data_IF_909741265273
#
_entry.id   IF_909741265273
#
_cell.length_a   1.000
_cell.length_b   1.000
_cell.length_c   1.000
_cell.angle_alpha   90.00
_cell.angle_beta   90.00
_cell.angle_gamma   90.00
#
_symmetry.space_group_name_H-M   'P 1'
#
loop_
_entity.id
_entity.type
_entity.pdbx_description
1 polymer ?
#
# COMPACT_ATOMS: atom_id res chain seq x y z
N UNK A 1 5.49 -26.90 -4.13
CA UNK A 1 5.02 -25.88 -4.57
C UNK A 1 6.08 -24.36 -4.04
N UNK A 2 6.22 -23.59 -4.27
CA UNK A 2 6.75 -22.52 -3.36
C UNK A 2 5.62 -21.18 -2.88
N UNK A 3 5.15 -21.72 -1.52
CA UNK A 3 4.03 -21.09 -1.30
C UNK A 3 4.11 -19.43 -0.80
N UNK A 4 4.49 -18.65 -2.06
CA UNK A 4 4.24 -17.63 -1.86
C UNK A 4 3.52 -16.70 -1.22
N UNK A 5 3.98 -15.75 -0.16
CA UNK A 5 2.55 -14.92 0.54
C UNK A 5 2.09 -14.49 -0.70
N UNK A 6 0.48 -14.27 -0.65
CA UNK A 6 -0.40 -13.67 -1.28
C UNK A 6 0.32 -12.00 -1.54
N UNK A 7 0.05 -11.37 -2.95
CA UNK A 7 0.61 -10.21 -3.22
C UNK A 7 -0.87 -9.02 -2.97
N UNK A 8 -2.02 -10.55 -3.04
CA UNK A 8 -3.12 -9.34 -2.83
C UNK A 8 -4.00 -10.48 -1.51
N UNK A 9 -4.41 -9.73 -0.55
CA UNK A 9 -5.81 -9.80 0.37
C UNK A 9 -6.34 -9.28 0.25
N UNK A 10 -8.11 -9.89 0.29
CA UNK A 10 -9.31 -9.18 0.57
C UNK A 10 -9.72 -9.50 1.77
N UNK A 11 -9.81 -8.79 2.58
CA UNK A 11 -10.70 -8.99 3.63
C UNK A 11 -12.13 -8.28 3.90
N UNK A 12 -13.06 -8.89 4.74
CA UNK A 12 -14.48 -8.53 4.77
C UNK A 12 -14.31 -7.94 6.09
N UNK A 13 -14.49 -6.83 6.48
CA UNK A 13 -14.64 -6.36 8.11
C UNK A 13 -15.34 -5.00 8.13
N UNK A 14 -16.38 -4.93 9.36
CA UNK A 14 -16.83 -3.67 9.90
C UNK A 14 -15.90 -2.68 9.70
N UNK A 15 -17.08 -1.48 8.87
CA UNK A 15 -16.16 0.06 9.29
C UNK A 15 -15.47 0.23 9.93
N UNK A 16 -16.05 0.41 11.29
CA UNK A 16 -15.25 0.51 12.99
C UNK A 16 -13.76 -0.32 12.72
N UNK A 17 -14.21 -1.53 12.87
CA UNK A 17 -12.75 -2.67 12.09
C UNK A 17 -11.58 -2.24 11.17
N UNK A 18 -11.98 -1.96 10.14
CA UNK A 18 -11.50 -1.20 8.67
C UNK A 18 -10.96 0.27 9.38
N UNK A 19 -11.71 1.41 9.78
CA UNK A 19 -11.07 2.50 10.15
C UNK A 19 -9.59 1.93 11.44
N UNK A 20 -9.74 0.79 12.19
CA UNK A 20 -9.20 0.69 13.12
C UNK A 20 -7.69 0.01 12.68
N UNK A 21 -7.76 -1.11 11.51
CA UNK A 21 -6.54 -1.49 10.65
C UNK A 21 -6.28 -0.49 10.09
N UNK A 22 -6.88 0.38 9.58
CA UNK A 22 -6.54 1.41 8.75
C UNK A 22 -5.62 2.31 9.21
N UNK A 23 -5.94 3.03 10.43
CA UNK A 23 -5.19 4.00 11.10
C UNK A 23 -3.88 3.66 12.00
N UNK A 24 -3.86 2.22 12.29
CA UNK A 24 -3.30 1.13 12.89
C UNK A 24 -1.72 0.98 11.78
N UNK A 25 -2.22 0.48 10.77
CA UNK A 25 -1.22 0.29 9.44
C UNK A 25 -0.18 1.98 9.25
N UNK A 26 -1.16 2.61 9.17
CA UNK A 26 -0.95 4.10 9.01
C UNK A 26 0.50 4.77 10.23
N UNK A 27 -0.39 4.48 11.25
CA UNK A 27 0.70 4.72 12.22
C UNK A 27 1.84 4.36 12.77
N UNK A 28 1.74 2.98 11.82
CA UNK A 28 3.48 2.07 12.42
C UNK A 28 4.01 2.40 11.21
N UNK A 29 3.67 2.86 9.99
CA UNK A 29 4.23 3.23 8.83
C UNK A 29 5.42 4.82 9.07
N UNK A 30 3.99 5.65 9.76
CA UNK A 30 4.75 7.35 10.04
C UNK A 30 6.02 7.07 11.07
N UNK A 31 5.93 6.27 12.11
CA UNK A 31 6.42 6.16 13.15
C UNK A 31 7.96 5.46 12.84
N UNK A 32 7.95 5.13 11.93
CA UNK A 32 9.05 4.58 10.82
C UNK A 32 9.59 5.25 10.31
N UNK A 33 9.22 6.59 9.18
CA UNK A 33 9.65 7.81 8.50
C UNK A 33 9.02 7.05 7.25
N UNK A 34 8.28 5.94 7.07
CA UNK A 34 8.06 5.55 5.80
C UNK A 34 7.00 6.74 5.48
N UNK A 35 7.27 6.91 3.87
CA UNK A 35 6.46 7.86 3.22
C UNK A 35 5.08 7.30 2.91
N UNK A 36 3.88 7.85 3.15
CA UNK A 36 2.63 7.36 2.78
C UNK A 36 1.65 8.67 2.16
N UNK A 37 1.39 8.00 1.31
CA UNK A 37 0.45 8.51 -0.04
C UNK A 37 -1.18 8.40 0.55
N UNK A 38 -2.06 9.23 0.30
CA UNK A 38 -3.33 8.84 0.75
C UNK A 38 -4.02 9.52 0.00
N UNK A 39 -5.05 8.48 -1.09
CA UNK A 39 -5.36 8.91 -2.40
C UNK A 39 -7.39 8.54 -1.81
N UNK A 40 -8.15 9.85 -2.13
CA UNK A 40 -9.88 9.82 -1.96
C UNK A 40 -10.42 9.66 -3.19
N UNK A 41 -11.24 8.38 -3.74
CA UNK A 41 -11.67 8.40 -5.26
C UNK A 41 -13.08 8.39 -4.64
N UNK A 42 -14.40 9.21 -4.95
CA UNK A 42 -15.35 9.39 -4.52
C UNK A 42 -16.39 8.61 -5.33
N UNK A 43 -16.66 8.98 -6.76
CA UNK A 43 -17.19 8.93 -7.83
C UNK A 43 -16.90 8.11 -9.07
N UNK A 44 -16.14 7.31 -8.88
CA UNK A 44 -15.57 6.18 -10.04
C UNK A 44 -14.88 5.29 -9.24
N UNK A 45 -15.30 3.77 -9.93
CA UNK A 45 -14.60 2.31 -9.42
C UNK A 45 -13.21 2.82 -10.15
N UNK A 46 -12.09 2.28 -9.64
CA UNK A 46 -10.92 2.35 -10.00
C UNK A 46 -10.45 0.82 -10.76
N UNK A 47 -9.38 0.69 -11.01
CA UNK A 47 -9.03 -0.39 -11.84
C UNK A 47 -7.27 -0.41 -10.73
N UNK A 48 -6.50 -1.54 -10.04
CA UNK A 48 -6.01 -1.48 -8.97
C UNK A 48 -5.14 -2.68 -9.67
N UNK A 49 -3.19 -2.73 -10.01
CA UNK A 49 -2.91 -3.69 -10.08
C UNK A 49 -1.89 -3.96 -9.16
N UNK A 50 -2.36 -5.41 -8.43
CA UNK A 50 -1.44 -6.05 -7.59
C UNK A 50 -0.24 -6.90 -8.04
N UNK A 51 0.85 -7.13 -7.87
CA UNK A 51 2.00 -8.08 -8.37
C UNK A 51 3.37 -7.49 -8.79
N UNK A 52 4.02 -8.21 -9.28
CA UNK A 52 5.43 -7.98 -9.92
C UNK A 52 5.43 -7.66 -11.24
N UNK A 53 5.86 -5.80 -11.30
CA UNK A 53 5.57 -5.78 -12.56
C UNK A 53 7.49 -4.96 -13.28
N UNK A 54 7.58 -5.63 -14.32
CA UNK A 54 8.91 -5.45 -14.81
C UNK A 54 9.02 -4.24 -15.25
N UNK A 55 9.71 -3.63 -14.97
CA UNK A 55 9.98 -1.84 -14.58
C UNK A 55 11.18 -1.49 -16.48
N UNK A 56 12.00 -2.59 -16.56
CA UNK A 56 13.28 -2.37 -17.51
C UNK A 56 14.47 -2.33 -16.68
N UNK A 57 15.47 -2.05 -17.45
CA UNK A 57 16.76 -2.52 -16.68
C UNK A 57 17.03 -3.13 -15.36
N UNK A 58 16.72 -4.39 -15.60
CA UNK A 58 17.02 -5.51 -14.52
C UNK A 58 15.62 -4.72 -13.16
N UNK A 59 14.92 -4.49 -12.84
CA UNK A 59 14.12 -3.96 -12.54
C UNK A 59 13.10 -4.45 -11.86
N UNK A 60 12.08 -4.79 -10.95
CA UNK A 60 10.97 -4.97 -10.70
C UNK A 60 9.98 -4.72 -9.65
N UNK A 61 8.90 -3.71 -9.88
CA UNK A 61 8.29 -3.59 -9.09
C UNK A 61 7.21 -4.21 -8.79
N UNK A 62 7.45 -4.24 -7.09
CA UNK A 62 6.19 -5.19 -6.30
C UNK A 62 5.33 -4.52 -5.59
N UNK A 63 4.31 -4.93 -5.83
CA UNK A 63 2.84 -4.03 -5.51
C UNK A 63 2.46 -4.82 -4.87
N UNK A 64 2.17 -5.24 -3.46
CA UNK A 64 1.55 -5.75 -2.06
C UNK A 64 0.42 -5.13 -1.98
N UNK A 65 -0.88 -5.59 -1.59
CA UNK A 65 -1.90 -4.77 -1.36
C UNK A 65 -3.03 -6.05 -0.61
N UNK A 66 -3.53 -5.01 0.00
CA UNK A 66 -4.75 -5.81 0.80
C UNK A 66 -6.17 -4.69 1.11
N UNK A 67 -6.61 -5.35 0.25
CA UNK A 67 -8.35 -4.50 0.34
C UNK A 67 -9.18 -4.75 1.64
N UNK A 68 -9.46 -3.93 2.15
CA UNK A 68 -10.59 -4.18 2.97
C UNK A 68 -11.69 -3.31 2.80
N UNK A 69 -13.17 -3.72 2.63
CA UNK A 69 -14.13 -3.77 2.56
C UNK A 69 -15.32 -3.98 3.99
N UNK A 70 -16.49 -3.31 3.53
CA UNK A 70 -17.92 -4.01 4.50
C UNK A 70 -18.65 -4.84 3.94
N UNK A 71 -18.60 -4.90 2.48
CA UNK A 71 -19.11 -6.04 1.62
C UNK A 71 -18.30 -6.92 0.68
N UNK A 72 -18.52 -8.11 0.40
CA UNK A 72 -17.80 -8.89 -0.48
C UNK A 72 -17.87 -8.17 -1.85
N UNK A 73 -18.85 -7.26 -2.82
CA UNK A 73 -19.23 -6.92 -3.69
C UNK A 73 -18.34 -5.58 -4.04
N UNK A 74 -17.86 -4.60 -3.33
CA UNK A 74 -16.78 -3.88 -3.03
C UNK A 74 -15.64 -3.68 -4.32
N UNK A 75 -15.22 -5.39 -4.46
CA UNK A 75 -13.94 -5.49 -5.13
C UNK A 75 -14.37 -6.84 -6.08
N UNK A 76 -13.87 -6.83 -7.17
CA UNK A 76 -14.23 -8.27 -7.88
C UNK A 76 -12.51 -8.31 -8.72
N UNK A 77 -11.94 -9.45 -8.45
CA UNK A 77 -10.70 -10.00 -8.23
C UNK A 77 -10.63 -10.58 -9.82
N UNK A 78 -9.73 -10.55 -10.88
CA UNK A 78 -9.30 -10.75 -12.35
C UNK A 78 -8.67 -11.45 -11.80
N UNK A 79 -8.28 -13.30 -12.77
CA UNK A 79 -7.85 -14.44 -12.73
C UNK A 79 -6.20 -13.61 -12.62
N UNK A 80 -5.33 -13.80 -11.98
CA UNK A 80 -3.82 -13.89 -11.96
C UNK A 80 -3.01 -14.03 -13.30
N UNK A 81 -2.54 -13.27 -14.02
CA UNK A 81 -1.66 -13.74 -14.91
C UNK A 81 -0.21 -13.38 -14.66
N UNK A 82 0.28 -14.56 -15.09
CA UNK A 82 2.23 -14.83 -15.28
C UNK A 82 2.96 -14.24 -15.97
N UNK A 83 3.13 -13.59 -16.09
CA UNK A 83 4.15 -12.24 -16.97
C UNK A 83 5.66 -13.18 -16.38
N UNK A 84 6.54 -13.01 -18.17
CA UNK A 84 7.73 -13.25 -18.30
C UNK A 84 8.53 -12.18 -18.52
N UNK A 85 9.53 -12.06 -18.16
CA UNK A 85 10.63 -11.12 -18.65
C UNK A 85 12.05 -11.44 -18.62
N UNK A 86 12.28 -10.95 -19.60
CA UNK A 86 13.74 -11.43 -19.71
C UNK A 86 15.03 -10.19 -19.70
N UNK A 87 16.01 -10.54 -18.53
CA UNK A 87 17.09 -9.31 -18.70
C UNK A 87 18.25 -9.58 -18.65
N UNK A 88 19.23 -9.49 -19.24
CA UNK A 88 20.63 -10.95 -19.98
C UNK A 88 20.23 -11.85 -19.60
N UNK A 89 20.58 -12.57 -18.72
CA UNK A 89 21.14 -13.80 -19.07
C UNK A 89 19.65 -14.32 -17.05
N UNK A 90 19.47 -13.35 -17.02
CA UNK A 90 17.98 -13.70 -16.08
C UNK A 90 16.52 -13.64 -16.85
N UNK A 91 15.99 -14.81 -16.06
CA UNK A 91 14.96 -14.68 -16.56
C UNK A 91 13.77 -14.49 -15.21
N UNK A 92 13.11 -13.68 -15.29
CA UNK A 92 11.96 -13.24 -13.88
C UNK A 92 10.54 -13.67 -14.35
N UNK A 93 9.63 -14.09 -13.47
CA UNK A 93 8.12 -14.82 -13.67
C UNK A 93 8.18 -14.00 -12.65
N UNK A 94 7.28 -13.15 -12.99
CA UNK A 94 6.06 -12.49 -12.40
C UNK A 94 4.22 -12.48 -12.15
N UNK A 95 4.27 -12.54 -10.77
CA UNK A 95 2.95 -12.56 -10.73
C UNK A 95 2.02 -11.16 -10.85
N UNK A 96 0.80 -11.23 -11.82
CA UNK A 96 -0.19 -9.92 -11.89
C UNK A 96 -1.26 -10.36 -11.55
N UNK A 97 -2.32 -9.38 -11.11
CA UNK A 97 -3.44 -9.19 -10.85
C UNK A 97 -3.94 -8.13 -10.85
N UNK A 98 -4.95 -8.04 -11.98
CA UNK A 98 -6.40 -6.88 -12.13
C UNK A 98 -7.45 -7.05 -10.65
N UNK A 99 -7.47 -5.96 -10.13
CA UNK A 99 -8.74 -5.63 -9.16
C UNK A 99 -9.70 -4.22 -9.78
N UNK A 100 -10.79 -4.71 -9.84
CA UNK A 100 -11.91 -3.16 -9.54
C UNK A 100 -12.27 -3.10 -8.80
N UNK A 101 -12.07 -2.03 -7.89
CA UNK A 101 -12.68 -1.65 -6.61
C UNK A 101 -13.38 -0.96 -6.62
N UNK A 102 -15.01 -1.05 -6.71
CA UNK A 102 -16.22 -0.14 -6.75
C UNK A 102 -16.05 0.73 -5.23
N UNK A 103 -15.74 0.48 -3.91
CA UNK A 103 -15.55 1.10 -3.03
C UNK A 103 -14.79 0.21 -1.76
N UNK A 104 -14.31 0.82 -0.88
CA UNK A 104 -13.54 -0.13 0.15
C UNK A 104 -12.40 0.96 0.20
N UNK A 105 -11.17 0.13 0.78
CA UNK A 105 -9.55 1.02 1.10
C UNK A 105 -8.47 -0.11 0.56
N UNK A 106 -8.21 0.00 -0.26
CA UNK A 106 -6.25 -0.50 -0.35
C UNK A 106 -5.26 -0.06 -0.09
N UNK A 107 -4.63 -0.90 0.93
CA UNK A 107 -3.58 0.02 1.83
C UNK A 107 -2.41 -1.25 0.73
N UNK A 108 -1.73 -0.51 0.03
CA UNK A 108 -0.64 -1.19 -1.08
C UNK A 108 0.82 -0.85 -0.25
N UNK A 109 1.52 -2.00 -0.13
CA UNK A 109 3.03 -1.49 -0.27
C UNK A 109 3.89 -1.48 -1.58
N UNK A 110 4.42 -0.51 -2.37
CA UNK A 110 4.83 -0.18 -3.10
C UNK A 110 6.45 -0.48 -3.42
N UNK A 111 7.40 -1.33 -3.80
CA UNK A 111 8.91 -0.99 -3.16
C UNK A 111 9.15 -1.80 -4.52
N UNK A 112 10.69 -1.09 -4.92
CA UNK A 112 11.27 -1.44 -6.45
C UNK A 112 12.84 -2.19 -6.18
N UNK A 113 12.81 -3.60 -6.73
CA UNK A 113 13.77 -4.34 -6.66
C UNK A 113 14.85 -3.95 -7.66
N UNK A 114 15.98 -3.89 -7.96
CA UNK A 114 17.40 -3.86 -8.17
C UNK A 114 17.65 -5.80 -8.61
N UNK A 115 17.62 -6.02 -10.04
CA UNK A 115 18.14 -7.25 -9.95
C UNK A 115 19.26 -7.40 -10.96
N UNK A 116 19.94 -6.29 -11.09
CA UNK A 116 21.34 -6.23 -11.67
C UNK A 116 22.64 -6.79 -10.27
N UNK A 117 23.37 -6.39 -11.00
CA UNK A 117 24.74 -6.85 -9.98
C UNK A 117 24.35 -6.95 -8.22
N UNK A 118 23.77 -6.02 -8.23
CA UNK A 118 23.06 -5.63 -6.52
C UNK A 118 21.59 -5.86 -6.46
N UNK A 119 21.46 -7.09 -5.45
CA UNK A 119 19.97 -6.55 -5.30
C UNK A 119 19.36 -5.89 -3.75
N UNK A 120 19.18 -5.27 -4.31
CA UNK A 120 18.67 -3.76 -3.04
C UNK A 120 17.35 -3.39 -3.75
N UNK A 121 16.40 -2.42 -2.75
CA UNK A 121 15.44 -1.73 -2.44
C UNK A 121 15.66 -0.47 -2.60
N UNK A 122 15.00 -0.42 -4.23
CA UNK A 122 15.50 1.20 -4.08
C UNK A 122 14.27 2.45 -3.67
N UNK A 123 13.23 1.80 -3.84
CA UNK A 123 12.30 2.64 -3.32
C UNK A 123 10.73 1.50 -2.20
N UNK A 124 10.62 2.43 -1.18
CA UNK A 124 9.17 2.35 -0.78
C UNK A 124 8.49 3.13 0.08
N UNK A 125 7.10 2.54 -0.39
CA UNK A 125 6.19 3.72 -0.48
C UNK A 125 5.06 2.70 -0.20
N UNK A 126 4.08 3.23 1.05
CA UNK A 126 2.55 2.78 1.36
C UNK A 126 2.00 3.61 1.08
N UNK A 127 0.74 3.78 0.10
CA UNK A 127 -0.23 3.97 -0.25
C UNK A 127 -1.30 3.34 -0.18
N UNK A 128 -2.50 4.86 0.46
CA UNK A 128 -3.77 4.17 0.90
C UNK A 128 -4.71 4.98 0.15
N UNK A 129 -5.22 3.55 -0.65
CA UNK A 129 -6.34 4.22 -1.62
C UNK A 129 -8.15 4.23 -0.98
N UNK A 130 -8.94 5.30 -0.47
CA UNK A 130 -9.90 5.18 -0.14
C UNK A 130 -10.98 5.41 -1.40
N UNK A 131 -11.67 4.85 -1.56
CA UNK A 131 -12.73 4.52 -2.95
C UNK A 131 -14.18 4.48 -1.84
N UNK A 132 -14.86 5.52 -2.22
CA UNK A 132 -16.58 5.42 -2.60
C UNK A 132 -16.60 6.45 -0.89
N UNK A 133 -18.25 6.94 -1.33
CA UNK A 133 -18.41 7.90 -0.23
C UNK A 133 -18.87 7.56 1.14
N UNK A 134 -19.04 6.17 0.84
CA UNK A 134 -19.22 5.57 2.66
C UNK A 134 -18.14 5.25 3.42
N UNK A 135 -17.18 5.79 2.57
CA UNK A 135 -15.80 5.28 3.62
C UNK A 135 -15.07 6.91 3.51
N UNK A 136 -15.51 7.62 3.60
CA UNK A 136 -15.11 9.47 3.77
C UNK A 136 -14.59 9.54 5.07
N UNK A 137 -15.23 8.75 6.01
CA UNK A 137 -14.76 8.73 7.68
C UNK A 137 -13.28 8.04 8.16
N UNK A 138 -13.10 7.07 7.19
CA UNK A 138 -11.99 6.69 7.44
C UNK A 138 -11.00 7.56 6.56
N UNK A 139 -10.87 8.06 5.44
CA UNK A 139 -10.17 9.48 4.93
C UNK A 139 -9.93 9.87 6.38
N UNK A 140 -10.91 11.12 6.77
CA UNK A 140 -10.73 11.80 8.05
C UNK A 140 -10.23 11.30 9.13
N UNK A 141 -9.87 9.94 9.48
CA UNK A 141 -9.24 9.10 10.22
C UNK A 141 -7.94 9.15 9.78
N UNK A 142 -7.56 8.89 8.68
CA UNK A 142 -6.31 8.58 8.04
C UNK A 142 -4.98 9.83 8.58
N UNK A 143 -6.36 11.18 7.66
CA UNK A 143 -5.93 12.69 7.74
C UNK A 143 -5.07 13.17 9.36
N UNK A 144 -6.17 12.85 9.81
CA UNK A 144 -6.33 12.85 11.67
C UNK A 144 -4.99 12.44 12.15
N UNK A 145 -4.65 11.27 11.97
CA UNK A 145 -3.46 10.53 12.01
C UNK A 145 -2.27 11.04 11.70
N UNK A 146 -2.00 11.44 10.74
CA UNK A 146 -0.86 12.32 10.15
C UNK A 146 -0.92 13.43 10.68
N UNK A 147 -2.05 14.38 10.62
CA UNK A 147 -1.10 15.93 12.37
C UNK A 147 -1.13 15.36 13.41
N UNK A 148 -1.73 14.43 14.20
CA UNK A 148 -1.55 14.24 15.12
C UNK A 148 0.43 13.83 15.34
N UNK A 149 0.87 12.63 13.91
CA UNK A 149 2.18 12.44 13.93
C UNK A 149 3.07 13.49 13.72
N UNK A 150 2.83 15.05 13.13
CA UNK A 150 3.02 15.66 12.61
C UNK A 150 3.64 16.63 14.02
N UNK A 151 2.64 16.89 14.72
CA UNK A 151 2.88 17.51 16.15
C UNK A 151 3.48 16.92 16.79
N UNK A 152 3.31 15.57 17.21
CA UNK A 152 4.34 14.80 18.03
C UNK A 152 5.69 15.03 18.00
N UNK A 153 5.75 14.78 16.40
CA UNK A 153 7.56 15.20 16.10
C UNK A 153 8.00 16.94 16.04
N UNK A 154 7.38 17.66 16.17
CA UNK A 154 7.55 18.65 16.71
C UNK A 154 7.71 19.12 18.23
N UNK A 155 6.69 18.63 18.52
CA UNK A 155 7.16 18.44 20.29
C UNK A 155 8.56 17.82 20.89
N UNK A 156 8.88 16.59 20.19
CA UNK A 156 9.85 15.84 20.62
C UNK A 156 11.22 17.13 20.15
N UNK A 157 10.78 17.38 18.40
CA UNK A 157 12.16 18.35 18.22
C UNK A 157 12.52 19.81 19.42
N UNK A 158 11.40 20.40 19.74
CA UNK A 158 11.47 21.10 20.79
C UNK A 158 11.89 20.74 22.22
N UNK A 159 11.46 19.85 22.46
CA UNK A 159 12.18 19.38 23.98
C UNK A 159 13.96 18.86 23.64
N UNK A 160 14.39 18.09 22.68
CA UNK A 160 15.81 17.90 22.58
C UNK A 160 16.35 19.26 22.50
N UNK A 161 15.51 20.35 22.27
CA UNK A 161 16.53 21.68 22.16
C UNK A 161 16.52 22.20 23.26
N UNK A 162 15.75 21.78 24.48
CA UNK A 162 15.70 22.13 25.89
C UNK A 162 16.97 21.86 26.60
N UNK A 163 17.18 20.51 26.23
CA UNK A 163 18.22 19.34 27.12
C UNK A 163 19.45 19.88 26.26
N UNK A 164 20.02 20.75 25.35
CA UNK A 164 21.44 20.95 24.67
C UNK A 164 22.23 22.14 25.28
N UNK A 165 22.31 21.77 26.90
CA UNK A 165 23.03 22.55 27.54
C UNK A 165 24.39 21.41 27.60
#
# INVERSE_FOLDING_TARGET
MLSGVPLFAKRIESMENIRSIVSSEVAKYLKRGVNIEVNYIEDKPIIHVSGQLPMGDGKVKVIETLYLGSSGDGSEEHSTVMIQYEYGSLRIVGQVMVINVYEGVLLSREYVVNLGDEFKVLSDVVKVTVVGRDYVKIKDAIESARQQSTQQAKAASTQQSYYAI
#
